data_IF_492540901727
#
_entry.id   IF_492540901727
#
_cell.length_a   1.000
_cell.length_b   1.000
_cell.length_c   1.000
_cell.angle_alpha   90.00
_cell.angle_beta   90.00
_cell.angle_gamma   90.00
#
_symmetry.space_group_name_H-M   'P 1'
#
loop_
_entity.id
_entity.type
_entity.pdbx_description
1 polymer ?
#
# COMPACT_ATOMS: atom_id res chain seq x y z
N UNK A 1 -7.56 -1.61 -26.88
CA UNK A 1 -7.24 -0.81 -25.24
C UNK A 1 -7.78 1.04 -26.42
N UNK A 2 -8.44 2.17 -24.95
CA UNK A 2 -8.03 2.93 -25.58
C UNK A 2 -6.69 3.65 -25.10
N UNK A 3 -5.97 5.01 -25.79
CA UNK A 3 -5.23 5.60 -24.80
C UNK A 3 -5.24 5.78 -23.80
N UNK A 4 -6.67 5.85 -23.17
CA UNK A 4 -7.17 6.08 -22.14
C UNK A 4 -6.45 5.52 -21.05
N UNK A 5 -6.75 4.22 -21.83
CA UNK A 5 -7.20 2.98 -20.73
C UNK A 5 -5.50 2.39 -20.75
N UNK A 6 -4.82 2.64 -21.57
CA UNK A 6 -3.04 2.52 -21.73
C UNK A 6 -2.44 2.93 -20.76
N UNK A 7 -2.53 4.68 -20.72
CA UNK A 7 -2.44 5.44 -19.34
C UNK A 7 -2.19 5.35 -18.60
N UNK A 8 -3.66 4.99 -18.23
CA UNK A 8 -3.91 4.42 -17.13
C UNK A 8 -3.59 3.47 -16.30
N UNK A 9 -3.28 2.34 -16.98
CA UNK A 9 -2.27 1.36 -16.67
C UNK A 9 -1.13 1.45 -16.04
N UNK A 10 -0.08 2.57 -17.32
CA UNK A 10 1.15 3.03 -16.98
C UNK A 10 1.54 3.99 -15.98
N UNK A 11 0.14 4.13 -15.63
CA UNK A 11 0.06 5.42 -14.46
C UNK A 11 0.04 4.65 -13.22
N UNK A 12 -0.79 2.88 -12.62
CA UNK A 12 -0.80 2.39 -11.96
C UNK A 12 0.80 1.84 -11.64
N UNK A 13 1.31 1.55 -12.70
CA UNK A 13 2.62 0.69 -12.44
C UNK A 13 3.76 1.80 -12.50
N UNK A 14 3.69 2.77 -12.24
CA UNK A 14 4.49 4.24 -11.79
C UNK A 14 4.07 4.14 -10.70
N UNK A 15 2.72 3.93 -10.34
CA UNK A 15 2.35 4.49 -8.49
C UNK A 15 2.80 3.30 -7.86
N UNK A 16 2.95 2.04 -8.52
CA UNK A 16 3.25 0.69 -7.96
C UNK A 16 5.13 0.59 -7.86
N UNK A 17 5.83 1.49 -8.77
CA UNK A 17 7.16 1.79 -8.38
C UNK A 17 7.53 2.74 -7.20
N UNK A 18 6.73 3.93 -7.23
CA UNK A 18 6.61 4.96 -6.51
C UNK A 18 6.62 4.22 -5.04
N UNK A 19 6.02 3.24 -4.74
CA UNK A 19 5.07 2.59 -3.68
C UNK A 19 6.38 2.04 -3.02
N UNK A 20 6.91 1.03 -3.86
CA UNK A 20 7.69 0.35 -3.84
C UNK A 20 9.45 0.61 -3.47
N UNK A 21 9.48 1.70 -3.43
CA UNK A 21 11.05 2.91 -3.32
C UNK A 21 10.45 3.14 -2.43
N UNK A 22 9.21 3.71 -1.36
CA UNK A 22 9.00 4.30 -0.36
C UNK A 22 9.98 4.21 0.52
N UNK A 23 10.67 2.71 0.87
CA UNK A 23 11.28 2.34 2.15
C UNK A 23 13.05 2.78 1.89
N UNK A 24 12.93 2.96 0.80
CA UNK A 24 14.41 2.98 0.59
C UNK A 24 15.58 4.28 1.01
N UNK A 25 14.87 5.36 0.94
CA UNK A 25 15.63 6.07 2.26
C UNK A 25 15.83 5.97 3.50
N UNK A 26 14.72 4.85 4.03
CA UNK A 26 15.22 4.44 5.23
C UNK A 26 16.70 4.08 5.79
N UNK A 27 17.37 4.00 4.76
CA UNK A 27 18.61 3.36 4.67
C UNK A 27 19.92 4.75 5.25
N UNK A 28 19.12 5.63 5.17
CA UNK A 28 20.23 6.89 5.13
C UNK A 28 19.66 7.63 6.56
N UNK A 29 19.28 7.04 7.32
CA UNK A 29 18.50 7.54 8.91
C UNK A 29 19.00 6.93 9.98
N UNK A 30 20.28 6.84 10.02
CA UNK A 30 21.69 5.62 11.17
C UNK A 30 21.39 6.02 12.07
N UNK A 31 21.10 7.34 12.63
CA UNK A 31 20.72 8.08 13.92
C UNK A 31 18.85 8.26 14.59
N UNK A 32 17.98 7.88 13.58
CA UNK A 32 16.99 7.60 14.13
C UNK A 32 16.55 5.97 14.21
N UNK A 33 15.75 5.65 15.22
CA UNK A 33 15.15 4.47 15.69
C UNK A 33 13.96 4.52 14.37
N UNK A 34 13.78 3.27 14.45
CA UNK A 34 11.99 2.78 13.45
C UNK A 34 10.95 3.77 13.79
N UNK A 35 10.65 4.18 15.02
CA UNK A 35 9.92 4.99 15.71
C UNK A 35 10.05 6.41 15.05
N UNK A 36 10.84 6.88 15.41
CA UNK A 36 11.34 8.20 14.91
C UNK A 36 11.30 8.38 13.01
N UNK A 37 11.43 7.47 12.06
CA UNK A 37 11.46 7.95 10.84
C UNK A 37 9.57 7.51 10.34
N UNK A 38 9.00 6.42 10.87
CA UNK A 38 7.84 6.10 11.07
C UNK A 38 6.92 7.21 10.97
N UNK A 39 6.91 7.75 12.32
CA UNK A 39 6.42 8.77 12.80
C UNK A 39 6.62 9.74 11.49
N UNK A 40 7.85 10.50 11.81
CA UNK A 40 7.54 11.51 10.79
C UNK A 40 7.28 11.68 9.05
N UNK A 41 7.79 10.27 8.84
CA UNK A 41 7.41 9.70 7.78
C UNK A 41 5.74 9.81 7.25
N UNK A 42 4.88 9.40 8.42
CA UNK A 42 3.50 9.19 8.58
C UNK A 42 2.96 10.54 8.55
N UNK A 43 3.12 11.30 9.69
CA UNK A 43 3.36 12.63 9.91
C UNK A 43 2.87 13.22 8.45
N UNK A 44 3.85 13.23 7.17
CA UNK A 44 3.80 13.98 6.39
C UNK A 44 2.73 13.60 5.40
N UNK A 45 3.03 12.32 5.19
CA UNK A 45 2.76 11.42 4.07
C UNK A 45 0.77 11.23 4.23
N UNK A 46 0.34 11.36 5.54
CA UNK A 46 -0.91 10.94 5.93
C UNK A 46 -1.48 11.95 6.03
N UNK A 47 -0.79 13.11 6.74
CA UNK A 47 -1.71 14.49 7.12
C UNK A 47 -1.17 15.37 6.45
N UNK A 48 0.14 16.14 6.53
CA UNK A 48 0.68 17.51 5.72
C UNK A 48 0.79 17.50 4.17
N UNK A 49 0.66 16.59 3.90
CA UNK A 49 0.28 16.22 2.19
C UNK A 49 -1.26 15.89 1.65
N UNK A 50 -1.86 15.55 2.32
CA UNK A 50 -3.46 15.09 2.02
C UNK A 50 -4.25 16.77 1.94
N UNK A 51 -4.06 17.22 3.37
CA UNK A 51 -4.41 18.22 3.89
C UNK A 51 -3.96 19.67 3.20
N UNK A 52 -2.88 19.74 2.68
CA UNK A 52 -2.25 20.49 1.80
C UNK A 52 -2.53 20.27 0.36
N UNK A 53 -2.72 19.43 -0.20
CA UNK A 53 -3.41 19.24 -1.42
C UNK A 53 -4.61 19.41 -1.34
N UNK A 54 -5.21 18.99 -0.58
CA UNK A 54 -6.67 19.92 -0.55
C UNK A 54 -6.89 21.23 -0.11
N UNK A 55 -6.13 21.48 0.50
CA UNK A 55 -6.35 23.48 0.35
C UNK A 55 -6.10 23.83 -0.36
N UNK A 56 -5.03 23.38 -1.52
CA UNK A 56 -4.41 24.28 -2.05
C UNK A 56 -4.95 23.79 -3.42
N UNK A 57 -5.93 22.57 -4.20
CA UNK A 57 -7.12 22.51 -4.68
C UNK A 57 -8.17 22.59 -4.91
N UNK A 58 -8.49 22.14 -3.64
CA UNK A 58 -9.86 22.56 -3.16
C UNK A 58 -10.62 23.10 -2.18
N UNK A 59 -10.65 24.56 -2.89
CA UNK A 59 -11.16 25.98 -1.80
C UNK A 59 -12.56 24.98 -1.25
N UNK A 60 -12.35 25.97 -0.24
CA UNK A 60 -14.11 25.03 0.65
C UNK A 60 -14.41 23.88 0.58
N UNK A 61 -13.49 22.88 0.77
CA UNK A 61 -13.74 21.38 0.99
C UNK A 61 -14.33 21.44 2.05
N UNK A 62 -14.29 21.98 3.69
CA UNK A 62 -15.07 21.89 4.56
C UNK A 62 -16.56 21.46 4.39
N UNK A 63 -17.04 22.63 3.83
CA UNK A 63 -18.84 22.39 3.45
C UNK A 63 -18.91 21.29 3.04
N UNK A 64 -18.43 20.83 1.65
CA UNK A 64 -18.29 19.78 1.14
C UNK A 64 -18.73 18.38 2.14
N UNK A 65 -17.73 17.87 2.94
CA UNK A 65 -18.00 17.75 3.83
C UNK A 65 -18.91 17.16 4.84
N UNK A 66 -19.02 18.28 5.32
CA UNK A 66 -20.78 19.10 6.00
C UNK A 66 -21.83 18.49 5.60
N UNK A 67 -22.01 18.50 4.10
CA UNK A 67 -22.88 17.83 2.96
C UNK A 67 -23.02 16.67 2.94
N UNK A 68 -21.88 16.08 2.48
CA UNK A 68 -21.65 14.62 2.68
C UNK A 68 -22.41 13.88 3.56
N UNK A 69 -22.80 12.36 3.03
CA UNK A 69 -23.50 11.44 4.05
C UNK A 69 -22.31 11.02 5.07
N UNK A 70 -22.90 11.36 6.61
CA UNK A 70 -21.76 10.87 7.92
C UNK A 70 -21.41 9.75 7.53
N UNK A 71 -22.27 8.53 7.19
CA UNK A 71 -22.14 7.27 7.19
C UNK A 71 -20.93 7.34 6.08
N UNK A 72 -21.12 7.52 5.25
CA UNK A 72 -19.82 7.22 4.32
C UNK A 72 -18.59 7.95 4.83
N UNK A 73 -18.75 9.32 5.40
CA UNK A 73 -17.19 9.63 5.87
C UNK A 73 -17.12 8.88 7.38
N UNK A 74 -17.93 8.08 7.91
CA UNK A 74 -17.61 7.02 8.86
C UNK A 74 -16.80 6.16 8.33
N UNK A 75 -17.49 5.66 7.32
CA UNK A 75 -17.01 4.44 6.87
C UNK A 75 -15.22 3.69 6.22
N UNK A 76 -15.37 6.13 5.26
CA UNK A 76 -14.25 6.09 5.07
C UNK A 76 -12.86 5.98 6.41
N UNK A 77 -13.21 6.64 7.35
CA UNK A 77 -12.43 7.41 8.91
C UNK A 77 -12.01 5.18 9.30
N UNK A 78 -12.93 4.53 9.50
CA UNK A 78 -12.59 3.15 9.90
C UNK A 78 -12.13 2.43 8.78
N UNK A 79 -11.87 2.54 7.29
CA UNK A 79 -11.07 1.52 6.75
C UNK A 79 -9.94 1.85 7.06
N UNK A 80 -9.76 3.42 7.42
CA UNK A 80 -8.39 4.08 7.71
C UNK A 80 -7.44 3.78 8.66
N UNK A 81 -8.24 3.95 9.85
CA UNK A 81 -7.75 3.38 11.29
C UNK A 81 -7.62 1.85 11.35
N UNK A 82 -8.20 0.88 10.14
CA UNK A 82 -8.32 -0.40 9.98
C UNK A 82 -6.90 -0.83 9.27
N UNK A 83 -6.80 0.35 7.66
CA UNK A 83 -5.69 0.01 7.60
C UNK A 83 -4.60 0.61 8.28
N UNK A 84 -4.26 1.68 9.04
CA UNK A 84 -3.44 2.07 9.85
C UNK A 84 -2.77 1.37 10.66
N UNK A 85 -4.12 0.53 11.44
CA UNK A 85 -3.82 -0.90 12.39
C UNK A 85 -3.04 -1.86 11.72
N UNK A 86 -3.33 -2.15 10.42
CA UNK A 86 -3.01 -3.26 9.99
C UNK A 86 -1.19 -2.92 9.65
N UNK A 87 -0.91 -2.11 9.39
CA UNK A 87 0.73 -1.43 9.62
C UNK A 87 1.61 -2.29 10.63
N UNK A 88 0.72 -2.02 12.13
CA UNK A 88 1.40 -2.19 13.55
C UNK A 88 1.23 -3.81 13.68
N UNK A 89 0.47 -4.46 13.03
CA UNK A 89 0.12 -6.03 13.26
C UNK A 89 0.62 -6.72 12.16
N UNK A 90 0.87 -6.24 10.85
CA UNK A 90 2.17 -6.60 9.91
C UNK A 90 3.42 -6.51 10.65
N UNK A 91 3.90 -5.83 11.19
CA UNK A 91 5.15 -5.80 11.99
C UNK A 91 5.21 -7.17 12.91
N UNK A 92 4.61 -6.60 13.95
CA UNK A 92 4.18 -7.76 15.19
C UNK A 92 4.19 -9.57 14.53
N UNK A 93 3.37 -9.01 13.37
CA UNK A 93 3.09 -10.41 13.11
C UNK A 93 4.51 -10.98 12.25
N UNK A 94 5.27 -10.31 11.64
CA UNK A 94 6.47 -10.82 11.11
C UNK A 94 7.72 -11.49 12.03
N UNK A 95 7.47 -10.33 13.31
CA UNK A 95 8.29 -10.52 14.31
C UNK A 95 8.28 -12.13 14.83
N UNK A 96 7.20 -13.17 14.34
CA UNK A 96 6.58 -14.22 15.30
C UNK A 96 6.69 -15.59 14.51
N UNK A 97 5.98 -14.98 12.58
CA UNK A 97 6.41 -15.95 11.70
C UNK A 97 7.12 -15.90 10.60
N UNK A 98 8.19 -14.68 10.77
CA UNK A 98 9.05 -14.32 9.58
C UNK A 98 8.92 -13.99 8.63
N UNK A 99 9.57 -13.16 8.17
CA UNK A 99 9.24 -12.53 6.90
C UNK A 99 8.62 -13.35 5.94
N UNK A 100 9.15 -14.28 5.43
CA UNK A 100 8.34 -15.30 4.28
C UNK A 100 7.21 -15.71 4.75
N UNK A 101 7.15 -16.05 5.67
CA UNK A 101 5.03 -16.39 5.63
C UNK A 101 4.61 -15.44 5.97
N UNK A 102 5.15 -14.58 6.47
CA UNK A 102 4.22 -12.73 6.93
C UNK A 102 4.07 -11.87 6.39
N UNK A 103 4.89 -11.92 4.95
CA UNK A 103 4.50 -11.25 3.78
C UNK A 103 3.40 -12.07 3.43
N UNK A 104 4.00 -13.27 2.60
CA UNK A 104 2.99 -14.23 1.52
C UNK A 104 1.39 -13.60 2.26
N UNK A 105 1.40 -14.54 3.77
CA UNK A 105 0.24 -13.97 4.25
C UNK A 105 -0.55 -12.52 3.94
N UNK A 106 0.31 -11.44 4.17
CA UNK A 106 -0.22 -10.13 4.75
C UNK A 106 -0.25 -9.95 2.96
N UNK A 107 0.34 -9.41 1.91
CA UNK A 107 0.40 -9.23 0.93
C UNK A 107 -0.44 -10.15 0.21
N UNK A 108 -0.76 -11.17 0.12
CA UNK A 108 -1.13 -12.25 -0.51
C UNK A 108 -2.93 -11.63 0.10
N UNK A 109 -3.40 -11.79 1.52
CA UNK A 109 -4.35 -11.10 1.25
C UNK A 109 -4.94 -9.85 1.06
N UNK A 110 -3.92 -9.00 1.15
CA UNK A 110 -4.32 -7.65 1.02
C UNK A 110 -4.77 -7.27 -0.54
N UNK A 111 -3.89 -8.20 -1.72
CA UNK A 111 -4.26 -8.40 -3.10
C UNK A 111 -5.79 -9.19 -3.18
N UNK A 112 -5.77 -9.90 -2.71
CA UNK A 112 -7.41 -10.91 -2.44
C UNK A 112 -8.42 -9.88 -2.04
N UNK A 113 -8.22 -9.77 -1.00
CA UNK A 113 -9.62 -9.26 -0.56
C UNK A 113 -9.80 -7.22 -1.04
N UNK A 114 -8.39 -6.36 -1.48
CA UNK A 114 -8.40 -5.57 -1.98
C UNK A 114 -9.28 -5.57 -3.35
N UNK A 115 -9.10 -6.75 -4.36
CA UNK A 115 -9.33 -7.09 -4.83
C UNK A 115 -11.44 -7.19 -5.01
N UNK A 116 -11.30 -8.32 -4.15
CA UNK A 116 -12.84 -8.92 -3.90
C UNK A 116 -13.60 -8.54 -3.35
N UNK A 117 -13.49 -7.81 -2.26
CA UNK A 117 -14.27 -6.65 -1.36
C UNK A 117 -14.75 -5.53 -1.88
N UNK A 118 -14.14 -4.81 -3.11
CA UNK A 118 -14.78 -3.83 -4.08
C UNK A 118 -16.67 -4.53 -4.84
N UNK A 119 -15.64 -5.77 -5.43
CA UNK A 119 -16.69 -6.33 -5.81
C UNK A 119 -18.26 -6.84 -5.35
N UNK A 120 -17.78 -6.85 -4.12
CA UNK A 120 -19.36 -7.49 -3.17
C UNK A 120 -19.94 -6.43 -2.78
N UNK A 121 -19.48 -4.89 -2.81
CA UNK A 121 -20.34 -3.87 -2.79
C UNK A 121 -21.12 -3.43 -3.44
N UNK A 122 -22.07 -2.95 -3.08
CA UNK A 122 -23.32 -2.07 -4.09
C UNK A 122 -22.56 -0.97 -4.93
N UNK A 123 -22.99 -1.21 -5.83
CA UNK A 123 -22.45 0.03 -7.09
C UNK A 123 -21.07 0.14 -7.87
N UNK A 124 -20.60 -1.21 -7.30
CA UNK A 124 -19.11 -1.03 -7.64
C UNK A 124 -18.64 -1.81 -9.14
N UNK A 125 -20.00 -2.72 -9.21
CA UNK A 125 -19.63 -3.65 -10.61
C UNK A 125 -21.19 -4.24 -10.65
N UNK A 126 -21.82 -4.02 -9.97
CA UNK A 126 -22.91 -4.74 -10.39
C UNK A 126 -23.92 -5.12 -11.34
N UNK A 127 -22.86 -4.95 -12.86
CA UNK A 127 -23.33 -5.27 -14.20
C UNK A 127 -22.04 -6.05 -14.76
N UNK A 128 -21.22 -6.05 -14.05
CA UNK A 128 -19.57 -6.90 -14.18
C UNK A 128 -19.43 -8.03 -13.92
N UNK A 129 -19.83 -9.47 -14.27
CA UNK A 129 -19.32 -10.42 -13.77
C UNK A 129 -17.79 -10.52 -14.16
N UNK A 130 -17.12 -11.12 -12.64
CA UNK A 130 -15.46 -10.99 -12.87
C UNK A 130 -15.13 -11.68 -14.32
N UNK A 131 -13.90 -11.43 -15.15
CA UNK A 131 -13.52 -12.34 -15.96
C UNK A 131 -12.50 -13.35 -15.44
N UNK A 132 -12.45 -14.01 -16.30
CA UNK A 132 -11.89 -15.59 -15.85
C UNK A 132 -10.13 -15.03 -15.89
N UNK A 133 -9.54 -13.84 -16.79
CA UNK A 133 -8.28 -13.05 -16.60
C UNK A 133 -8.36 -12.72 -14.79
N UNK A 134 -9.25 -12.34 -14.62
CA UNK A 134 -9.09 -11.45 -13.37
C UNK A 134 -8.55 -12.76 -12.01
N UNK A 135 -9.53 -13.81 -11.91
CA UNK A 135 -9.43 -14.91 -11.51
C UNK A 135 -7.85 -15.70 -11.33
N UNK A 136 -7.10 -15.91 -12.88
CA UNK A 136 -6.27 -15.92 -13.07
C UNK A 136 -5.48 -15.22 -12.82
N UNK A 137 -5.18 -14.09 -12.74
CA UNK A 137 -4.54 -12.84 -12.46
C UNK A 137 -4.07 -12.94 -10.98
N UNK A 138 -4.76 -13.11 -9.84
CA UNK A 138 -5.23 -13.32 -8.69
C UNK A 138 -4.31 -14.31 -8.11
N UNK A 139 -4.73 -15.78 -8.95
CA UNK A 139 -3.90 -16.78 -8.67
C UNK A 139 -2.26 -16.60 -8.94
N UNK A 140 -2.16 -16.13 -9.99
CA UNK A 140 -0.57 -15.77 -10.27
C UNK A 140 -0.03 -14.90 -9.72
N UNK A 141 -0.61 -13.79 -8.99
CA UNK A 141 -0.29 -12.50 -7.92
C UNK A 141 0.11 -13.23 -6.90
N UNK A 142 -0.34 -14.53 -6.22
CA UNK A 142 -0.33 -15.22 -5.10
C UNK A 142 0.56 -16.08 -5.40
N UNK A 143 0.56 -17.00 -6.40
CA UNK A 143 2.44 -17.64 -6.71
C UNK A 143 3.40 -16.66 -6.83
N UNK A 144 3.56 -15.68 -7.50
CA UNK A 144 4.77 -14.74 -7.54
C UNK A 144 4.59 -13.88 -6.05
N UNK A 145 4.01 -13.68 -5.32
CA UNK A 145 4.07 -13.12 -3.88
C UNK A 145 4.75 -14.08 -2.89
N UNK A 146 4.12 -15.61 -3.15
CA UNK A 146 4.54 -16.69 -2.53
C UNK A 146 6.21 -17.53 -2.54
N UNK A 147 6.55 -16.94 -4.27
CA UNK A 147 8.06 -17.43 -4.55
C UNK A 147 8.98 -16.31 -4.11
N UNK A 148 8.58 -14.95 -3.98
CA UNK A 148 9.12 -14.09 -3.52
C UNK A 148 9.74 -14.30 -2.37
N UNK A 149 8.51 -14.48 -1.21
CA UNK A 149 8.56 -14.64 -0.01
C UNK A 149 9.54 -15.57 0.57
N UNK A 150 9.15 -16.81 -0.34
CA UNK A 150 9.95 -18.00 -0.16
C UNK A 150 11.74 -17.71 -0.36
N UNK A 151 11.69 -17.14 -1.76
CA UNK A 151 13.19 -16.99 -1.78
C UNK A 151 13.82 -15.93 -0.66
N UNK A 152 13.03 -14.70 -0.22
CA UNK A 152 13.56 -14.13 0.45
C UNK A 152 13.87 -14.91 2.06
N UNK A 153 12.91 -15.91 2.68
CA UNK A 153 13.49 -16.42 4.06
C UNK A 153 14.62 -17.67 3.51
N UNK A 154 15.10 -18.22 2.14
CA UNK A 154 16.35 -19.16 2.24
C UNK A 154 16.72 -17.99 2.61
N UNK A 155 16.87 -17.04 1.79
CA UNK A 155 18.09 -15.54 1.95
C UNK A 155 18.54 -15.10 3.42
N UNK A 156 17.43 -15.14 4.55
CA UNK A 156 17.39 -15.19 5.78
C UNK A 156 17.71 -16.17 6.45
N UNK A 157 17.63 -17.64 6.04
CA UNK A 157 17.59 -18.83 6.60
C UNK A 157 19.01 -18.78 7.68
N UNK A 158 19.90 -18.16 7.60
CA UNK A 158 20.87 -18.09 8.73
C UNK A 158 20.66 -16.84 9.80
N UNK A 159 20.21 -16.11 9.88
CA UNK A 159 19.51 -15.33 11.11
C UNK A 159 18.49 -15.80 11.80
N UNK A 160 17.37 -16.42 11.39
CA UNK A 160 16.17 -16.94 12.46
C UNK A 160 16.42 -18.12 13.64
N UNK A 161 16.68 -17.46 14.41
CA UNK A 161 15.76 -18.47 15.41
C UNK A 161 14.93 -18.04 16.54
N UNK A 162 13.95 -18.76 16.70
CA UNK A 162 13.13 -18.68 17.94
C UNK A 162 11.64 -18.36 17.12
N UNK A 163 10.80 -19.15 16.66
CA UNK A 163 9.18 -18.47 16.20
C UNK A 163 8.19 -18.64 18.16
N UNK A 164 7.90 -17.53 18.83
CA UNK A 164 7.21 -17.72 19.67
C UNK A 164 6.02 -17.41 19.39
N UNK A 165 5.56 -18.92 19.67
CA UNK A 165 3.45 -18.70 19.42
C UNK A 165 3.70 -18.23 18.27
N UNK A 166 3.39 -19.19 16.97
CA UNK A 166 3.42 -19.44 15.70
C UNK A 166 1.40 -19.07 14.98
N UNK A 167 0.99 -19.37 15.80
CA UNK A 167 -0.39 -19.22 15.48
C UNK A 167 -0.91 -18.20 15.77
N UNK A 168 -0.69 -17.11 17.17
CA UNK A 168 -0.70 -16.10 17.03
C UNK A 168 -0.06 -14.73 15.94
N UNK A 169 1.40 -15.42 15.97
CA UNK A 169 1.32 -14.71 14.10
C UNK A 169 1.13 -14.73 13.27
N UNK A 170 0.21 -16.22 12.79
CA UNK A 170 -0.90 -16.16 11.71
C UNK A 170 -1.43 -15.19 11.54
N UNK A 171 -2.40 -15.13 12.82
CA UNK A 171 -3.38 -14.60 12.77
C UNK A 171 -3.19 -13.08 13.02
N UNK A 172 -2.28 -12.64 13.53
CA UNK A 172 -1.67 -11.17 13.81
C UNK A 172 -1.39 -10.92 11.83
N UNK A 173 -0.63 -11.76 10.86
CA UNK A 173 -0.51 -11.74 9.48
C UNK A 173 -2.05 -11.44 8.25
N UNK A 174 -3.06 -12.53 9.02
CA UNK A 174 -4.15 -12.32 8.36
C UNK A 174 -5.12 -11.21 8.60
N UNK A 175 -4.96 -10.37 9.88
CA UNK A 175 -5.52 -9.51 10.07
C UNK A 175 -4.84 -8.10 9.59
N UNK A 176 -3.45 -8.36 9.37
CA UNK A 176 -2.91 -7.42 8.44
C UNK A 176 -3.13 -7.42 7.05
N UNK A 177 -3.16 -8.56 6.92
CA UNK A 177 -3.27 -8.48 5.42
C UNK A 177 -5.09 -8.33 4.95
N UNK A 178 -5.81 -8.42 5.36
CA UNK A 178 -7.37 -8.15 5.78
C UNK A 178 -7.67 -6.45 6.02
N UNK A 179 -7.02 -5.94 7.18
CA UNK A 179 -7.03 -4.55 7.33
C UNK A 179 -5.91 -3.64 6.05
N UNK A 180 -5.00 -4.22 5.67
CA UNK A 180 -4.05 -3.93 4.11
C UNK A 180 -4.50 -3.57 3.16
N UNK A 181 -6.17 -4.16 2.84
CA UNK A 181 -7.07 -4.08 1.42
C UNK A 181 -7.82 -2.73 2.31
N UNK A 182 -7.85 -2.53 3.62
CA UNK A 182 -9.39 -1.23 3.72
C UNK A 182 -8.67 -0.04 3.09
N UNK A 183 -7.49 0.20 2.48
CA UNK A 183 -6.94 1.67 2.04
C UNK A 183 -7.98 1.51 0.55
N UNK A 184 -7.89 0.34 -0.20
CA UNK A 184 -8.44 0.53 -1.11
C UNK A 184 -10.18 0.30 -0.92
N UNK A 185 -10.37 -0.67 -0.25
CA UNK A 185 -12.20 -0.39 0.35
C UNK A 185 -12.51 1.07 0.90
N UNK A 186 -12.19 1.48 1.47
CA UNK A 186 -12.03 2.96 1.87
C UNK A 186 -12.17 4.65 0.64
N UNK A 187 -11.59 4.05 -0.39
CA UNK A 187 -11.51 4.30 -1.78
C UNK A 187 -13.02 4.21 -2.37
N UNK A 188 -13.04 2.97 -2.52
CA UNK A 188 -14.40 2.44 -3.16
C UNK A 188 -15.69 3.03 -2.19
N UNK A 189 -15.85 2.65 -1.13
CA UNK A 189 -16.67 3.36 -0.24
C UNK A 189 -16.43 5.13 -0.21
N UNK A 190 -15.75 5.35 -0.35
CA UNK A 190 -15.50 7.20 -0.34
C UNK A 190 -15.79 7.82 -1.87
N UNK A 191 -16.05 6.72 -3.34
CA UNK A 191 -16.72 7.72 -4.30
C UNK A 191 -17.87 8.43 -4.18
N UNK A 192 -18.71 8.51 -3.19
CA UNK A 192 -19.53 9.67 -3.17
C UNK A 192 -19.39 11.04 -2.75
N UNK A 193 -17.53 10.74 -2.18
CA UNK A 193 -17.34 12.02 -1.72
C UNK A 193 -16.54 12.65 -2.85
N UNK A 194 -16.47 11.70 -4.10
CA UNK A 194 -15.43 12.06 -5.17
C UNK A 194 -16.72 12.63 -6.26
N UNK A 195 -17.80 13.07 -6.10
CA UNK A 195 -18.90 12.91 -6.91
C UNK A 195 -19.74 14.37 -7.20
N UNK A 196 -18.29 15.43 -6.51
CA UNK A 196 -18.94 16.78 -7.08
C UNK A 196 -18.36 17.30 -8.36
N UNK A 197 -19.78 17.76 -8.80
CA UNK A 197 -19.75 18.27 -10.28
C UNK A 197 -18.71 19.66 -10.60
N UNK A 198 -18.56 20.50 -9.81
CA UNK A 198 -17.32 21.73 -10.04
C UNK A 198 -15.97 21.55 -9.86
N UNK A 199 -15.72 20.30 -9.33
CA UNK A 199 -14.20 19.84 -8.95
C UNK A 199 -13.40 18.38 -10.08
N UNK A 200 -12.92 19.06 -11.07
CA UNK A 200 -11.77 18.34 -11.70
C UNK A 200 -11.65 16.89 -11.53
N UNK A 201 -12.02 15.90 -12.29
CA UNK A 201 -12.44 14.50 -11.64
C UNK A 201 -10.92 13.46 -11.37
N UNK A 202 -9.51 14.76 -12.07
CA UNK A 202 -8.47 13.79 -11.38
C UNK A 202 -7.94 14.32 -10.05
N UNK A 203 -8.80 15.47 -9.54
CA UNK A 203 -8.81 15.80 -7.72
C UNK A 203 -9.83 15.04 -7.06
N UNK A 204 -10.55 14.46 -7.63
CA UNK A 204 -11.58 14.33 -6.77
C UNK A 204 -11.79 13.61 -5.45
N UNK A 205 -10.39 12.29 -5.83
CA UNK A 205 -10.23 11.34 -4.97
C UNK A 205 -9.14 11.86 -3.44
N UNK A 206 -8.74 13.24 -3.91
CA UNK A 206 -8.25 13.81 -2.53
C UNK A 206 -9.29 13.71 -1.61
N UNK A 207 -10.22 14.47 -1.50
CA UNK A 207 -11.41 14.40 -0.44
C UNK A 207 -11.93 12.71 -0.22
N UNK A 208 -11.20 11.88 -0.64
CA UNK A 208 -11.59 10.47 0.12
C UNK A 208 -9.81 10.37 1.11
N UNK A 209 -8.87 10.62 0.00
CA UNK A 209 -7.44 10.38 1.03
C UNK A 209 -7.05 11.30 2.12
N UNK A 210 -8.33 12.68 2.20
CA UNK A 210 -7.90 13.27 3.55
C UNK A 210 -7.91 12.48 4.65
N UNK A 211 -9.74 12.32 4.67
CA UNK A 211 -10.08 11.28 6.36
C UNK A 211 -9.86 10.01 6.41
N UNK A 212 -9.23 9.27 5.30
CA UNK A 212 -9.35 7.70 5.60
C UNK A 212 -7.73 7.62 5.77
N UNK A 213 -6.81 8.49 5.11
CA UNK A 213 -5.36 8.67 5.68
C UNK A 213 -5.12 9.29 6.75
N UNK A 214 -5.84 10.46 7.34
CA UNK A 214 -5.77 10.96 8.77
C UNK A 214 -5.94 10.51 9.98
N UNK A 215 -7.23 9.67 8.99
CA UNK A 215 -7.94 8.61 10.93
C UNK A 215 -6.58 7.07 10.66
N UNK A 216 -5.92 6.91 9.62
CA UNK A 216 -4.69 5.56 9.46
C UNK A 216 -3.49 6.42 10.53
N UNK A 217 -3.15 7.69 10.47
CA UNK A 217 -2.56 8.20 11.11
C UNK A 217 -2.29 8.19 12.58
N UNK A 218 -3.73 8.32 12.98
CA UNK A 218 -4.14 8.17 14.45
C UNK A 218 -3.25 6.81 14.93
N UNK A 219 -3.88 5.75 14.55
CA UNK A 219 -3.28 4.52 14.69
C UNK A 219 -1.43 4.38 14.66
N UNK A 220 -0.85 4.75 14.14
CA UNK A 220 0.24 5.11 13.65
C UNK A 220 1.22 5.36 14.91
N UNK A 221 0.59 7.08 14.85
CA UNK A 221 1.01 7.93 16.01
C UNK A 221 0.93 7.37 17.23
N UNK A 222 -0.45 6.94 17.82
CA UNK A 222 -0.70 5.96 19.49
C UNK A 222 0.62 5.11 19.41
N UNK A 223 0.81 4.57 18.36
CA UNK A 223 2.19 3.48 18.55
C UNK A 223 3.20 3.52 18.34
N UNK A 224 3.95 4.87 17.25
CA UNK A 224 5.06 5.08 17.88
C UNK A 224 5.15 6.08 18.67
N UNK A 225 4.12 7.02 19.49
CA UNK A 225 4.35 7.69 20.68
C UNK A 225 4.48 7.03 21.56
N UNK A 226 3.79 5.21 21.74
CA UNK A 226 3.89 5.01 22.86
C UNK A 226 5.38 3.87 22.80
N UNK A 227 5.98 3.96 21.52
CA UNK A 227 7.74 3.39 21.35
C UNK A 227 8.63 4.55 21.91
N UNK A 228 8.66 5.56 20.92
CA UNK A 228 8.93 6.79 21.37
C UNK A 228 9.46 7.31 23.19
N UNK A 229 8.47 6.79 23.72
CA UNK A 229 8.32 7.01 24.74
C UNK A 229 8.87 5.82 25.90
N UNK A 230 8.84 4.70 24.88
CA UNK A 230 9.08 3.10 25.88
C UNK A 230 10.72 3.00 25.54
N UNK A 231 11.20 3.93 24.48
CA UNK A 231 12.77 3.36 24.35
C UNK A 231 13.40 4.94 24.90
N UNK A 232 12.83 5.73 25.31
CA UNK A 232 13.16 6.91 24.84
C UNK A 232 13.77 8.05 24.01
N UNK A 233 13.09 7.39 22.74
CA UNK A 233 13.88 8.16 21.68
C UNK A 233 13.55 9.32 20.97
N UNK A 234 12.36 9.70 21.68
CA UNK A 234 11.63 10.85 21.23
C UNK A 234 13.10 12.31 21.28
N UNK A 235 14.27 11.94 21.99
CA UNK A 235 15.24 12.81 22.00
C UNK A 235 15.97 13.05 20.68
N UNK A 236 16.15 12.26 19.96
CA UNK A 236 16.59 11.83 18.72
C UNK A 236 15.99 12.87 17.50
N UNK A 237 14.48 13.69 18.26
CA UNK A 237 14.73 14.57 17.20
C UNK A 237 14.82 15.83 17.23
N UNK A 238 15.33 16.14 18.61
CA UNK A 238 15.99 17.36 18.83
C UNK A 238 17.45 17.24 19.15
N UNK A 239 18.26 15.91 17.92
CA UNK A 239 20.10 16.22 18.09
C UNK A 239 20.54 17.23 16.72
N UNK A 240 21.39 16.98 16.96
CA UNK A 240 21.76 18.16 15.75
C UNK A 240 21.81 17.76 14.92
N UNK A 241 22.35 16.09 14.20
CA UNK A 241 22.39 15.59 13.11
C UNK A 241 20.60 15.23 12.38
N UNK A 242 19.56 15.55 13.28
CA UNK A 242 18.40 15.27 12.99
C UNK A 242 17.79 15.79 11.99
N UNK A 243 18.38 17.26 11.91
CA UNK A 243 17.84 17.99 10.64
C UNK A 243 17.76 17.35 9.29
N UNK A 244 19.08 16.72 9.03
CA UNK A 244 19.58 16.04 7.58
C UNK A 244 18.37 14.56 7.60
N UNK A 245 17.97 14.27 8.61
CA UNK A 245 16.90 12.96 8.07
C UNK A 245 15.45 13.00 8.00
N UNK A 246 14.98 14.51 8.04
CA UNK A 246 13.68 14.90 7.72
C UNK A 246 13.69 14.88 6.20
N UNK A 247 14.99 15.29 5.53
CA UNK A 247 15.12 15.01 3.93
C UNK A 247 14.08 13.43 3.26
N UNK A 248 15.41 12.22 3.98
CA UNK A 248 14.96 11.37 3.93
C UNK A 248 13.10 10.98 4.25
N UNK A 249 12.87 11.02 5.63
CA UNK A 249 11.62 10.95 5.94
C UNK A 249 10.20 11.90 4.26
N UNK A 250 10.69 12.85 4.19
CA UNK A 250 10.25 13.90 3.10
C UNK A 250 9.86 12.82 1.71
N UNK A 251 10.83 11.98 1.67
CA UNK A 251 11.41 11.72 0.37
C UNK A 251 10.36 10.25 -0.05
N UNK A 252 10.18 9.65 1.35
CA UNK A 252 9.60 8.69 1.66
C UNK A 252 8.14 8.87 1.54
N UNK A 253 7.87 10.26 1.99
CA UNK A 253 6.43 10.51 1.92
C UNK A 253 6.07 11.11 0.57
N UNK A 254 6.93 11.95 -0.19
CA UNK A 254 6.39 11.86 -1.50
C UNK A 254 6.35 10.50 -2.46
N UNK A 255 7.23 9.80 -2.00
CA UNK A 255 7.21 8.55 -2.96
C UNK A 255 5.91 7.77 -2.39
N UNK A 256 5.46 7.66 -1.44
CA UNK A 256 4.14 6.94 -0.77
C UNK A 256 2.75 7.73 -0.97
N UNK A 257 2.90 8.77 -0.63
CA UNK A 257 1.55 9.25 -0.90
C UNK A 257 1.82 10.07 -2.32
N UNK A 258 2.18 10.17 -3.45
CA UNK A 258 2.70 10.15 -4.80
C UNK A 258 2.15 8.81 -5.06
N UNK A 259 2.24 7.98 -4.64
CA UNK A 259 1.85 6.57 -5.10
C UNK A 259 0.43 5.81 -4.82
N UNK A 260 0.35 6.88 -3.98
CA UNK A 260 -1.63 6.44 -3.69
C UNK A 260 -2.14 8.00 -4.64
N UNK A 261 -1.39 8.94 -4.60
CA UNK A 261 -2.51 9.88 -5.58
C UNK A 261 -2.58 9.56 -6.87
N UNK A 262 -1.50 8.58 -7.10
CA UNK A 262 -1.51 8.67 -9.07
C UNK A 262 -2.64 7.28 -8.95
N UNK A 263 -2.80 6.83 -8.16
CA UNK A 263 -3.23 4.82 -8.24
C UNK A 263 -4.91 5.72 -8.20
N UNK A 264 -4.82 6.50 -7.28
CA UNK A 264 -6.40 6.86 -7.42
C UNK A 264 -6.39 7.81 -8.31
N UNK A 265 -6.00 8.55 -9.21
CA UNK A 265 -6.43 9.32 -10.59
C UNK A 265 -6.47 7.94 -11.55
N UNK A 266 -5.48 6.67 -11.59
CA UNK A 266 -5.75 5.91 -12.48
C UNK A 266 -6.52 5.07 -12.48
N UNK A 267 -7.26 4.36 -11.49
CA UNK A 267 -8.48 3.54 -11.30
C UNK A 267 -9.95 5.02 -11.37
N UNK A 268 -9.58 6.26 -11.06
CA UNK A 268 -10.89 6.92 -11.00
C UNK A 268 -11.05 7.24 -12.94
N UNK A 269 -10.00 6.84 -13.87
CA UNK A 269 -10.14 6.92 -15.03
C UNK A 269 -10.46 5.69 -15.85
N UNK A 270 -9.88 4.39 -14.96
CA UNK A 270 -10.70 2.96 -15.64
C UNK A 270 -12.09 2.95 -15.32
N UNK A 271 -12.86 3.48 -14.84
CA UNK A 271 -13.95 3.18 -14.37
C UNK A 271 -14.10 2.31 -13.32
N UNK A 272 -15.89 1.92 -13.17
CA UNK A 272 -15.76 0.93 -11.95
C UNK A 272 -15.00 -0.35 -12.00
N UNK A 273 -14.24 -1.09 -12.65
CA UNK A 273 -13.49 -1.98 -12.40
C UNK A 273 -11.85 -1.38 -12.44
N UNK A 274 -11.88 -0.31 -12.12
CA UNK A 274 -10.44 0.56 -11.69
C UNK A 274 -10.16 0.38 -10.26
N UNK A 275 -10.89 -0.25 -9.29
CA UNK A 275 -10.31 -0.34 -7.63
C UNK A 275 -9.84 -2.21 -7.88
N UNK A 276 -10.49 -2.56 -9.00
CA UNK A 276 -10.54 -3.99 -8.50
C UNK A 276 -9.45 -4.51 -9.47
N UNK A 277 -9.04 -4.16 -10.82
CA UNK A 277 -7.84 -5.04 -11.42
C UNK A 277 -7.05 -3.97 -11.39
N UNK A 278 -6.61 -2.47 -10.90
CA UNK A 278 -5.50 -1.58 -10.47
C UNK A 278 -5.12 -2.33 -9.00
N UNK A 279 -5.76 -2.28 -8.15
CA UNK A 279 -5.07 -2.91 -7.00
C UNK A 279 -4.05 -4.08 -6.99
N UNK A 280 -4.48 -5.15 -8.20
CA UNK A 280 -3.27 -6.49 -7.71
C UNK A 280 -2.27 -5.86 -8.76
N UNK A 281 -2.14 -4.80 -9.48
CA UNK A 281 -1.08 -4.33 -10.54
C UNK A 281 -0.33 -3.51 -9.72
N UNK A 282 -0.49 -2.98 -9.21
CA UNK A 282 -0.56 -1.62 -7.91
C UNK A 282 0.80 -2.60 -7.05
N UNK A 283 0.26 -3.53 -6.76
CA UNK A 283 1.00 -4.35 -5.13
C UNK A 283 1.88 -5.27 -5.91
N UNK A 284 1.45 -5.92 -7.41
CA UNK A 284 2.71 -6.36 -7.92
C UNK A 284 3.64 -5.36 -8.31
N UNK A 285 3.68 -4.39 -9.24
CA UNK A 285 4.36 -3.13 -9.36
C UNK A 285 5.30 -3.15 -8.30
N UNK A 286 4.40 -2.88 -6.89
CA UNK A 286 5.53 -2.01 -5.66
C UNK A 286 6.38 -3.23 -5.32
N UNK A 287 6.37 -4.53 -5.42
CA UNK A 287 6.41 -5.81 -4.69
C UNK A 287 8.26 -6.11 -6.15
N UNK A 288 7.78 -5.97 -7.05
CA UNK A 288 8.89 -5.60 -8.09
C UNK A 288 10.08 -4.81 -8.15
N UNK A 289 9.35 -3.59 -7.63
CA UNK A 289 9.98 -2.39 -7.40
C UNK A 289 10.84 -2.84 -6.83
N UNK A 290 10.66 -3.09 -5.11
CA UNK A 290 11.38 -3.31 -4.14
C UNK A 290 12.21 -4.43 -4.46
N UNK A 291 12.45 -5.25 -5.10
CA UNK A 291 13.16 -6.35 -5.04
C UNK A 291 14.00 -5.60 -6.09
N UNK A 292 13.60 -5.32 -6.79
CA UNK A 292 14.86 -3.88 -7.62
C UNK A 292 15.54 -3.28 -7.22
N UNK A 293 15.41 -2.66 -6.18
CA UNK A 293 16.19 -1.75 -5.31
C UNK A 293 17.19 -2.57 -4.29
N UNK A 294 16.33 -4.11 -3.88
CA UNK A 294 17.31 -5.26 -3.49
C UNK A 294 17.84 -5.34 -4.29
N UNK A 295 18.28 -5.70 -5.16
CA UNK A 295 19.68 -6.07 -5.86
C UNK A 295 20.38 -4.54 -6.39
N UNK A 296 19.79 -3.43 -6.34
CA UNK A 296 20.45 -2.72 -7.04
C UNK A 296 21.22 -1.51 -5.89
N UNK A 297 20.45 -2.40 -4.44
CA UNK A 297 21.62 -1.75 -3.19
C UNK A 297 22.89 -3.16 -2.43
N UNK A 298 22.48 -4.05 -3.63
CA UNK A 298 23.74 -4.94 -3.15
C UNK A 298 22.70 -6.12 -2.20
N UNK A 299 22.06 -6.07 -1.54
CA UNK A 299 21.42 -7.25 -0.99
C UNK A 299 21.03 -8.32 -1.05
N UNK A 300 21.46 -8.55 -2.56
CA UNK A 300 21.59 -9.78 -3.79
C UNK A 300 23.05 -10.32 -4.22
N UNK A 301 24.10 -9.34 -3.88
CA UNK A 301 25.66 -9.38 -4.55
C UNK A 301 26.17 -11.11 -4.28
N UNK A 302 25.81 -11.24 -2.83
CA UNK A 302 26.39 -12.62 -2.25
C UNK A 302 25.71 -14.17 -2.53
N UNK A 303 24.25 -13.58 -3.15
CA UNK A 303 23.35 -14.75 -2.97
C UNK A 303 23.20 -15.68 -4.24
N UNK A 304 23.52 -16.76 -4.46
CA UNK A 304 23.27 -17.47 -6.01
C UNK A 304 22.40 -18.75 -5.58
N UNK A 305 22.39 -19.69 -7.08
CA UNK A 305 21.48 -20.46 -7.09
C UNK A 305 20.07 -20.40 -6.81
N UNK A 306 20.00 -21.92 -5.78
CA UNK A 306 17.86 -21.54 -5.77
C UNK A 306 17.41 -20.30 -5.07
N UNK A 307 17.71 -19.24 -4.37
CA UNK A 307 16.88 -18.58 -3.91
C UNK A 307 16.88 -17.13 -4.58
N UNK A 308 18.22 -17.16 -5.47
CA UNK A 308 18.10 -15.96 -6.62
C UNK A 308 17.30 -16.90 -7.55
N UNK A 309 17.23 -17.50 -8.00
CA UNK A 309 16.34 -18.13 -9.24
C UNK A 309 14.52 -18.17 -8.68
N UNK A 310 14.32 -18.66 -7.41
CA UNK A 310 13.39 -18.03 -7.41
C UNK A 310 12.90 -16.88 -7.12
N UNK A 311 13.50 -16.06 -6.42
CA UNK A 311 13.78 -14.63 -6.94
C UNK A 311 12.60 -14.05 -8.25
N UNK A 312 13.69 -14.17 -9.03
CA UNK A 312 13.77 -14.09 -10.03
C UNK A 312 12.39 -14.72 -10.86
N UNK A 313 12.17 -16.08 -10.90
CA UNK A 313 11.17 -16.38 -10.98
C UNK A 313 9.80 -15.80 -10.54
N UNK A 314 9.68 -15.44 -9.59
CA UNK A 314 8.59 -14.82 -8.89
C UNK A 314 8.46 -13.30 -9.07
N UNK A 315 9.33 -12.54 -9.63
CA UNK A 315 9.36 -11.14 -10.06
C UNK A 315 8.77 -11.29 -11.25
N UNK A 316 9.46 -12.38 -12.31
CA UNK A 316 8.59 -12.99 -13.75
C UNK A 316 7.07 -12.89 -14.00
N UNK A 317 6.69 -14.05 -12.84
CA UNK A 317 5.69 -14.33 -12.25
C UNK A 317 4.51 -13.49 -12.09
N UNK A 318 5.06 -12.15 -11.12
CA UNK A 318 4.24 -11.06 -11.20
C UNK A 318 4.06 -10.13 -12.14
N UNK A 319 5.10 -10.01 -13.05
CA UNK A 319 4.98 -9.43 -14.35
C UNK A 319 4.09 -9.88 -15.29
N UNK A 320 4.22 -11.31 -15.02
CA UNK A 320 3.11 -11.86 -16.41
C UNK A 320 1.60 -11.62 -15.62
N UNK A 321 1.70 -11.77 -14.17
CA UNK A 321 0.08 -11.38 -13.70
C UNK A 321 -0.18 -9.94 -13.75
N UNK A 322 -0.02 -9.08 -14.25
CA UNK A 322 0.28 -7.83 -14.35
C UNK A 322 -0.03 -7.67 -15.76
N UNK A 323 0.28 -8.29 -16.82
CA UNK A 323 -0.41 -8.27 -18.20
C UNK A 323 -1.59 -9.38 -18.40
N UNK A 324 -1.72 -10.34 -17.65
CA UNK A 324 -3.15 -11.54 -17.33
C UNK A 324 -4.38 -10.16 -16.68
N UNK A 325 -4.04 -9.39 -15.65
CA UNK A 325 -5.08 -8.60 -15.17
C UNK A 325 -5.32 -7.16 -16.08
N UNK A 326 -4.38 -7.04 -16.58
CA UNK A 326 -4.60 -5.87 -17.60
C UNK A 326 -5.44 -6.06 -18.98
N UNK A 327 -5.46 -7.54 -19.48
CA UNK A 327 -6.29 -8.12 -20.21
C UNK A 327 -7.87 -8.35 -20.14
N UNK A 328 -8.15 -8.57 -18.69
CA UNK A 328 -9.37 -8.62 -18.53
C UNK A 328 -10.09 -7.27 -18.91
N UNK A 329 -9.47 -6.13 -19.13
CA UNK A 329 -10.35 -4.40 -19.05
C UNK A 329 -10.58 -4.67 -20.76
N UNK A 330 -9.86 -5.38 -21.63
CA UNK A 330 -10.06 -5.68 -23.10
C UNK A 330 -10.69 -6.53 -23.44
N UNK A 331 -11.21 -7.22 -22.67
CA UNK A 331 -12.21 -8.34 -22.99
C UNK A 331 -13.78 -8.11 -23.34
N UNK A 332 -14.19 -8.23 -24.51
CA UNK A 332 -15.50 -8.04 -25.30
C UNK A 332 -16.45 -8.46 -24.21
N UNK A 333 -17.63 -7.34 -23.67
CA UNK A 333 -18.45 -8.35 -22.69
C UNK A 333 -19.96 -8.84 -23.31
#
# INVERSE_FOLDING_TARGET
MTTATILGFLTILLAGFMNGSFALPMKWTPHWEWENIWLAWSLIALVLFPLGIVSLTIPHSMPLYRQSDHAVLVWVCLSGVAWGASQVLFGLGIKRVGMALGFAIVIGLAAVMGSLLPLAMPGAAASSRPSWQLWAGIVIVLLGVGLCSYAGSLKSAERSASAASPGVGILLCILAGVGGAMINVGMVVGAPLASWHNIPSSLQTNLIWLPLLGAGFLTTAVYCSWLLTKNGTWRLFAAPASFSHWFPALTMAVCWFGSVELYGRAVAGLGSLGPVLGWPIFLSSSIVSANMWGFATGEWLHVRGRPLQLMLAGIGILVAAMFVIGSAHSSPR
#
